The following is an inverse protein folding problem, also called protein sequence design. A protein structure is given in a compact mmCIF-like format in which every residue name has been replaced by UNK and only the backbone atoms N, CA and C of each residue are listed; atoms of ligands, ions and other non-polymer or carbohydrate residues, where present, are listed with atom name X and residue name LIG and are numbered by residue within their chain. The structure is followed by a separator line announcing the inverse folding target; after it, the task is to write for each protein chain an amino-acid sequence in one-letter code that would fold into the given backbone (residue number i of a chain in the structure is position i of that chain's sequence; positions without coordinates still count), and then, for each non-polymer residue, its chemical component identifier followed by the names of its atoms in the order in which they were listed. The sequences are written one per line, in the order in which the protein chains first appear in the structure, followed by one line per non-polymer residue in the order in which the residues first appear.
data_IF_669676050195
#
_entry.id   IF_669676050195
#
_cell.length_a   1.000
_cell.length_b   1.000
_cell.length_c   1.000
_cell.angle_alpha   90.00
_cell.angle_beta   90.00
_cell.angle_gamma   90.00
#
_symmetry.space_group_name_H-M   'P 1'
#
loop_
_entity.id
_entity.type
_entity.pdbx_description
1 polymer ?
#
# COMPACT_ATOMS: atom_id res chain seq x y z
N UNK A 1 18.85 -3.32 12.14
CA UNK A 1 17.57 -2.91 12.48
C UNK A 1 16.65 -3.85 13.78
N UNK A 2 16.55 -5.03 13.48
CA UNK A 2 15.51 -6.08 14.65
C UNK A 2 16.53 -6.67 15.30
N UNK A 3 17.72 -7.16 15.20
CA UNK A 3 19.23 -7.36 16.19
C UNK A 3 19.48 -5.92 16.84
N UNK A 4 18.85 -4.69 16.46
CA UNK A 4 19.95 -3.67 17.05
C UNK A 4 18.75 -3.14 18.04
N UNK A 5 17.22 -4.01 17.82
CA UNK A 5 16.20 -3.15 19.07
C UNK A 5 15.65 -2.03 18.55
N UNK A 6 15.95 -1.53 16.66
CA UNK A 6 15.47 -0.45 16.53
C UNK A 6 14.00 -0.50 15.82
N UNK A 7 13.04 -2.12 15.79
CA UNK A 7 12.17 -2.52 15.60
C UNK A 7 11.23 -2.68 16.77
N UNK A 8 9.88 -3.05 16.69
CA UNK A 8 8.98 -3.35 17.43
C UNK A 8 9.87 -4.82 17.86
N UNK A 9 9.22 -5.64 18.80
CA UNK A 9 10.28 -6.40 19.55
C UNK A 9 9.43 -8.15 18.56
N UNK A 10 8.38 -7.89 17.80
CA UNK A 10 7.99 -9.46 17.45
C UNK A 10 7.14 -8.63 16.28
N UNK A 11 8.32 -8.31 15.22
CA UNK A 11 8.11 -7.99 13.41
C UNK A 11 6.80 -8.72 13.12
N UNK A 12 7.01 -9.87 13.13
CA UNK A 12 5.96 -10.88 12.48
C UNK A 12 4.61 -11.27 13.34
N UNK A 13 4.59 -9.90 14.01
CA UNK A 13 3.04 -10.18 14.86
C UNK A 13 2.36 -8.75 15.18
N UNK A 14 2.91 -8.04 13.96
CA UNK A 14 1.72 -6.72 14.10
C UNK A 14 1.51 -6.48 12.68
N UNK A 15 0.45 -6.41 12.15
CA UNK A 15 -0.27 -5.61 10.83
C UNK A 15 0.63 -4.29 10.85
N UNK A 16 0.06 -3.38 10.07
CA UNK A 16 0.28 -2.06 9.55
C UNK A 16 -0.86 -1.75 10.35
N UNK A 17 -1.66 -1.98 10.40
CA UNK A 17 -3.00 -1.37 11.07
C UNK A 17 -2.30 -1.20 12.08
N UNK A 18 -1.94 -1.98 13.25
CA UNK A 18 -1.32 -2.32 14.55
C UNK A 18 -0.10 -1.27 14.88
N UNK A 19 0.66 -1.37 13.68
CA UNK A 19 1.80 -0.40 13.95
C UNK A 19 1.32 1.45 13.34
N UNK A 20 0.14 1.53 12.60
CA UNK A 20 -0.18 3.21 12.42
C UNK A 20 -1.14 3.50 14.03
N UNK A 21 -1.88 2.60 14.78
CA UNK A 21 -2.21 2.81 15.74
C UNK A 21 -1.07 3.14 16.51
N UNK A 22 0.16 2.24 16.97
CA UNK A 22 1.12 2.55 17.78
C UNK A 22 1.46 3.97 17.48
N UNK A 23 1.81 4.12 16.31
CA UNK A 23 2.08 5.79 15.77
C UNK A 23 1.09 6.75 16.31
N UNK A 24 -0.11 6.98 16.04
CA UNK A 24 -1.56 7.49 16.66
C UNK A 24 -1.36 7.64 17.98
N UNK A 25 -0.84 7.08 18.66
CA UNK A 25 -1.01 6.97 20.37
C UNK A 25 0.39 7.44 20.90
N UNK A 26 1.43 7.70 20.05
CA UNK A 26 2.67 8.29 20.64
C UNK A 26 3.96 7.25 20.42
N UNK A 27 3.93 6.01 20.71
CA UNK A 27 4.23 4.62 21.03
C UNK A 27 5.24 3.94 19.52
N UNK A 28 5.35 4.83 18.45
CA UNK A 28 5.97 4.44 17.20
C UNK A 28 6.62 5.91 17.10
N UNK A 29 8.32 5.72 16.55
CA UNK A 29 8.54 7.08 16.10
C UNK A 29 8.56 7.01 14.42
N UNK A 30 8.21 5.63 13.93
CA UNK A 30 8.43 6.13 12.36
C UNK A 30 7.72 4.87 11.88
N UNK A 31 6.56 5.33 11.52
CA UNK A 31 5.97 4.09 10.12
C UNK A 31 5.67 4.35 8.93
N UNK A 32 5.83 3.14 8.32
CA UNK A 32 5.83 3.04 6.74
C UNK A 32 4.31 2.77 6.14
N UNK A 33 3.92 3.94 5.67
CA UNK A 33 2.54 3.96 5.33
C UNK A 33 2.00 4.72 4.41
N UNK A 34 0.55 5.10 3.71
CA UNK A 34 0.12 5.93 3.29
C UNK A 34 -0.92 7.26 3.64
N UNK A 35 -0.92 7.97 2.54
CA UNK A 35 -1.75 9.31 2.61
C UNK A 35 -2.89 9.29 3.65
N UNK A 36 -3.50 8.17 3.91
CA UNK A 36 -4.61 7.85 4.95
C UNK A 36 -4.51 8.18 6.47
N UNK A 37 -2.99 8.04 6.71
CA UNK A 37 -2.49 7.87 8.14
C UNK A 37 -2.61 9.82 8.52
N UNK A 38 -2.15 10.66 7.64
CA UNK A 38 -2.27 12.11 7.83
C UNK A 38 -3.63 12.73 8.12
N UNK A 39 -4.68 11.79 7.69
CA UNK A 39 -6.19 12.22 7.95
C UNK A 39 -6.91 11.60 8.86
N UNK A 40 -6.15 10.30 9.15
CA UNK A 40 -6.66 10.03 10.78
C UNK A 40 -5.70 10.88 11.56
N UNK A 41 -4.48 11.33 11.67
CA UNK A 41 -3.79 12.09 12.61
C UNK A 41 -4.19 13.54 13.01
N UNK A 42 -5.02 14.23 11.54
CA UNK A 42 -5.29 15.20 11.87
C UNK A 42 -6.85 15.36 12.71
N UNK A 43 -7.31 13.93 13.23
CA UNK A 43 -8.31 13.73 13.42
C UNK A 43 -8.61 12.90 14.52
N UNK A 44 -7.48 12.27 14.74
CA UNK A 44 -7.38 11.27 15.96
C UNK A 44 -6.30 12.03 17.20
N UNK A 45 -5.14 12.32 16.68
CA UNK A 45 -4.10 13.08 17.42
C UNK A 45 -3.51 14.44 16.43
N UNK A 46 -4.23 15.50 16.73
CA UNK A 46 -3.98 16.66 16.61
C UNK A 46 -2.61 17.48 17.13
N UNK A 47 -2.69 17.40 17.86
CA UNK A 47 -1.53 17.82 18.26
C UNK A 47 -0.44 17.01 18.94
N UNK A 48 0.06 15.68 18.12
CA UNK A 48 1.37 14.56 17.56
C UNK A 48 2.24 15.80 16.44
N UNK A 49 3.50 15.94 16.94
CA UNK A 49 4.13 16.46 16.01
C UNK A 49 4.80 15.30 14.97
N UNK A 50 4.31 15.33 14.06
CA UNK A 50 5.46 14.53 12.91
C UNK A 50 5.53 14.85 11.80
N UNK A 51 6.02 14.35 10.95
CA UNK A 51 6.91 14.97 9.81
C UNK A 51 6.73 13.66 8.61
N UNK A 52 6.46 14.41 7.36
CA UNK A 52 6.31 13.02 6.22
C UNK A 52 7.66 13.04 5.76
N UNK A 53 8.32 11.95 5.13
CA UNK A 53 9.27 11.65 4.70
C UNK A 53 9.63 10.33 4.05
N UNK A 54 10.42 10.67 2.35
CA UNK A 54 10.36 9.62 1.57
C UNK A 54 11.07 8.65 2.24
N UNK A 55 10.55 7.17 1.54
CA UNK A 55 11.47 5.74 2.11
C UNK A 55 13.25 5.94 2.21
N UNK A 56 13.67 5.74 2.78
CA UNK A 56 15.10 6.01 2.76
C UNK A 56 15.88 4.93 1.47
N UNK A 57 16.86 5.16 0.50
CA UNK A 57 17.03 4.21 -0.18
C UNK A 57 18.76 4.24 -0.65
N UNK A 58 19.34 3.30 -0.72
CA UNK A 58 20.20 3.33 -1.17
C UNK A 58 21.14 3.67 -2.42
N UNK A 59 20.71 3.67 -3.42
CA UNK A 59 20.68 3.40 -5.28
C UNK A 59 19.90 4.19 -5.40
N UNK A 60 18.09 3.50 -5.81
CA UNK A 60 17.41 4.24 -6.88
C UNK A 60 16.03 4.66 -5.75
N UNK A 61 15.44 5.57 -5.64
CA UNK A 61 14.54 6.00 -4.81
C UNK A 61 13.08 5.11 -5.06
N UNK A 62 12.36 4.61 -4.64
CA UNK A 62 11.52 3.76 -4.79
C UNK A 62 10.62 3.56 -4.11
N UNK A 63 9.13 3.74 -4.59
CA UNK A 63 7.62 4.21 -3.70
C UNK A 63 6.92 2.99 -4.49
N UNK A 64 6.61 2.20 -3.16
CA UNK A 64 5.40 1.04 -3.72
C UNK A 64 3.88 1.89 -3.95
N UNK A 65 3.62 1.91 -5.20
CA UNK A 65 1.77 3.06 -5.35
C UNK A 65 0.98 1.23 -5.71
N UNK A 66 0.34 1.61 -4.96
CA UNK A 66 -1.13 0.45 -4.89
C UNK A 66 -2.10 1.13 -5.42
N UNK A 67 -3.12 0.48 -6.14
CA UNK A 67 -4.77 0.52 -6.49
C UNK A 67 -5.67 -0.24 -6.48
N UNK A 68 -6.30 0.13 -6.54
CA UNK A 68 -7.97 -0.46 -6.20
C UNK A 68 -8.67 -0.43 -7.23
N UNK A 69 -9.29 -1.30 -7.97
CA UNK A 69 -10.10 -1.77 -8.90
C UNK A 69 -11.67 -2.06 -8.66
N UNK A 70 -12.73 -1.24 -9.09
CA UNK A 70 -13.91 -1.70 -9.20
C UNK A 70 -14.45 -2.40 -10.96
N UNK A 71 -14.72 -3.68 -10.70
CA UNK A 71 -14.94 -4.57 -11.50
C UNK A 71 -16.45 -4.81 -11.75
N UNK A 72 -16.69 -4.90 -12.87
CA UNK A 72 -17.82 -5.46 -13.10
C UNK A 72 -17.81 -6.46 -14.18
N UNK A 73 -18.61 -7.69 -13.48
CA UNK A 73 -18.38 -9.33 -14.38
C UNK A 73 -19.16 -9.20 -14.98
N UNK A 74 -18.83 -10.06 -15.84
CA UNK A 74 -19.26 -10.44 -17.48
C UNK A 74 -20.56 -11.09 -17.70
N UNK A 75 -21.06 -11.75 -16.04
CA UNK A 75 -21.71 -12.62 -15.97
C UNK A 75 -22.79 -11.42 -15.18
N UNK A 76 -22.77 -10.57 -14.74
CA UNK A 76 -23.46 -9.79 -13.62
C UNK A 76 -24.66 -9.63 -13.93
N UNK A 77 -26.31 -9.88 -13.81
CA UNK A 77 -27.50 -9.95 -14.48
C UNK A 77 -27.72 -8.69 -14.76
N UNK A 78 -27.34 -7.57 -14.23
CA UNK A 78 -27.84 -6.26 -14.32
C UNK A 78 -26.77 -5.48 -14.58
N UNK A 79 -26.26 -5.10 -15.62
CA UNK A 79 -24.87 -5.20 -15.97
C UNK A 79 -25.68 -3.10 -16.18
N UNK A 80 -26.33 -2.97 -16.90
CA UNK A 80 -26.83 -1.13 -17.06
C UNK A 80 -27.14 -0.66 -15.54
N UNK A 81 -27.28 -1.37 -14.63
CA UNK A 81 -27.88 -0.68 -13.30
C UNK A 81 -26.35 -0.58 -12.71
N UNK A 82 -25.67 -1.67 -12.65
CA UNK A 82 -24.19 -1.87 -12.20
C UNK A 82 -23.11 -0.94 -12.97
N UNK A 83 -23.34 -0.54 -13.98
CA UNK A 83 -22.75 0.28 -14.97
C UNK A 83 -23.12 1.93 -14.13
N UNK A 84 -24.52 1.97 -14.08
CA UNK A 84 -24.90 3.45 -13.47
C UNK A 84 -24.07 3.50 -12.09
N UNK A 85 -24.53 2.68 -11.52
CA UNK A 85 -23.96 3.31 -10.08
C UNK A 85 -22.03 3.23 -10.34
N UNK A 86 -21.24 2.73 -11.17
CA UNK A 86 -19.91 2.55 -11.26
C UNK A 86 -20.02 4.26 -11.57
N UNK A 87 -20.89 4.92 -13.03
CA UNK A 87 -21.01 6.34 -12.68
C UNK A 87 -20.83 7.30 -11.98
N UNK A 88 -22.35 6.96 -11.03
CA UNK A 88 -22.87 7.67 -9.86
C UNK A 88 -21.17 7.60 -9.47
N UNK A 89 -20.44 6.25 -8.55
CA UNK A 89 -19.34 6.32 -7.38
C UNK A 89 -18.18 7.50 -8.10
N UNK A 90 -18.14 7.48 -9.45
CA UNK A 90 -17.07 7.96 -10.23
C UNK A 90 -17.39 10.04 -10.49
N UNK A 91 -18.51 10.23 -10.71
CA UNK A 91 -18.71 11.21 -10.56
C UNK A 91 -17.79 11.95 -9.62
N UNK A 92 -17.59 13.06 -10.29
CA UNK A 92 -16.13 13.99 -9.26
C UNK A 92 -16.30 14.60 -8.28
N UNK A 93 -17.99 15.11 -7.96
CA UNK A 93 -17.97 15.55 -6.56
C UNK A 93 -18.53 14.26 -5.54
N UNK A 94 -18.75 12.79 -5.64
CA UNK A 94 -18.74 11.76 -4.76
C UNK A 94 -17.28 11.63 -5.20
N UNK A 95 -15.96 11.42 -6.06
CA UNK A 95 -15.08 10.76 -5.84
C UNK A 95 -14.83 11.85 -4.98
N UNK A 96 -14.35 13.13 -5.43
CA UNK A 96 -13.84 14.01 -4.38
C UNK A 96 -13.96 13.75 -3.16
N UNK A 97 -15.80 13.73 -2.73
CA UNK A 97 -16.08 13.24 -1.22
C UNK A 97 -15.40 12.07 -0.64
N UNK A 98 -14.92 10.62 -1.49
CA UNK A 98 -14.76 9.80 -1.11
C UNK A 98 -13.28 10.54 -0.67
N UNK A 99 -12.46 10.72 -1.97
CA UNK A 99 -11.16 10.85 -1.67
C UNK A 99 -10.25 11.02 -0.46
N UNK A 100 -11.06 13.37 -0.14
CA UNK A 100 -11.03 13.41 0.83
C UNK A 100 -11.33 12.64 2.21
N UNK A 101 -12.25 12.07 2.10
CA UNK A 101 -12.91 11.64 3.78
C UNK A 101 -12.18 10.28 3.75
N UNK A 102 -11.36 9.33 3.16
CA UNK A 102 -10.77 8.16 2.84
C UNK A 102 -9.07 8.64 3.52
N UNK A 103 -9.01 9.83 2.73
CA UNK A 103 -7.47 10.31 2.95
C UNK A 103 -6.68 9.19 1.70
N UNK A 104 -7.35 8.87 0.42
CA UNK A 104 -6.44 8.20 -0.08
C UNK A 104 -6.12 9.42 -1.74
N UNK A 105 -5.61 8.88 -2.58
CA UNK A 105 -5.15 9.88 -3.83
C UNK A 105 -5.59 9.57 -4.99
N UNK A 106 -6.71 10.12 -5.45
CA UNK A 106 -7.65 10.35 -6.96
C UNK A 106 -6.78 9.70 -7.95
N UNK A 107 -7.49 8.51 -8.14
CA UNK A 107 -7.02 8.05 -9.80
C UNK A 107 -7.74 9.25 -10.62
N UNK A 108 -8.85 9.80 -11.07
CA UNK A 108 -9.07 11.10 -11.79
C UNK A 108 -8.29 12.42 -11.74
N UNK A 109 -7.97 12.44 -12.88
CA UNK A 109 -7.17 13.86 -13.11
C UNK A 109 -7.77 15.01 -12.93
N UNK A 110 -9.36 15.18 -12.93
CA UNK A 110 -10.48 16.49 -12.43
C UNK A 110 -10.43 16.60 -11.23
N UNK A 111 -10.80 15.73 -10.41
CA UNK A 111 -10.89 15.07 -8.78
C UNK A 111 -8.86 15.83 -8.25
N UNK A 112 -7.95 15.30 -8.89
CA UNK A 112 -6.76 15.96 -8.37
C UNK A 112 -6.35 17.39 -8.47
N UNK A 113 -7.40 17.70 -9.81
CA UNK A 113 -7.02 19.24 -9.88
C UNK A 113 -7.80 20.29 -8.73
N UNK A 114 -8.60 19.71 -8.18
CA UNK A 114 -9.55 20.03 -7.16
C UNK A 114 -8.78 21.06 -5.93
N UNK A 115 -9.25 22.16 -5.41
CA UNK A 115 -8.34 23.06 -4.54
C UNK A 115 -8.51 22.44 -3.10
N UNK A 116 -9.44 21.86 -3.36
CA UNK A 116 -9.74 21.05 -1.63
C UNK A 116 -8.58 20.11 -1.46
N UNK A 117 -8.38 19.51 -2.42
CA UNK A 117 -7.35 18.04 -2.88
C UNK A 117 -5.92 18.60 -3.12
N UNK A 118 -6.00 19.76 -3.73
CA UNK A 118 -3.99 20.26 -4.37
C UNK A 118 -3.61 20.93 -3.14
N UNK A 119 -4.62 22.08 -2.12
CA UNK A 119 -4.14 22.69 -1.05
C UNK A 119 -3.49 21.68 0.34
N UNK A 120 -3.95 20.30 0.60
CA UNK A 120 -3.39 19.51 1.13
C UNK A 120 -1.99 19.25 1.19
N UNK A 121 -1.10 19.48 2.25
CA UNK A 121 0.23 19.01 1.88
C UNK A 121 0.30 17.95 1.79
N UNK A 122 -0.09 17.12 2.92
CA UNK A 122 -0.25 15.60 2.65
C UNK A 122 -0.43 14.99 1.48
N UNK A 123 -1.31 14.85 0.99
CA UNK A 123 -1.97 14.85 -0.94
C UNK A 123 -0.25 15.38 -1.30
N UNK A 124 -0.12 16.47 -1.16
CA UNK A 124 1.02 17.33 -2.11
C UNK A 124 2.29 16.25 -2.24
N UNK A 125 2.56 15.75 -1.51
CA UNK A 125 3.55 15.23 -0.85
C UNK A 125 3.57 13.79 -1.48
N UNK A 126 2.44 12.78 -1.22
CA UNK A 126 1.98 11.49 -1.50
C UNK A 126 2.15 11.84 -3.57
N UNK A 127 1.79 12.70 -4.16
CA UNK A 127 1.73 13.10 -5.22
C UNK A 127 2.64 13.13 -5.97
N UNK A 128 3.78 14.31 -5.44
CA UNK A 128 4.94 14.01 -5.90
C UNK A 128 5.31 12.46 -5.66
N UNK A 129 5.20 11.56 -5.40
CA UNK A 129 5.75 10.14 -5.29
C UNK A 129 5.37 9.55 -6.59
N UNK A 130 4.10 9.55 -6.95
CA UNK A 130 3.36 8.70 -8.15
C UNK A 130 4.13 8.71 -9.07
N UNK A 131 5.00 9.75 -9.47
CA UNK A 131 5.35 9.44 -11.14
C UNK A 131 6.87 8.24 -11.16
N UNK A 132 7.28 8.16 -9.93
CA UNK A 132 8.53 7.21 -9.92
C UNK A 132 7.93 6.01 -8.85
N UNK A 133 6.69 5.83 -8.68
CA UNK A 133 5.61 4.89 -8.45
C UNK A 133 6.20 3.35 -8.83
N UNK A 134 6.07 2.46 -8.40
CA UNK A 134 6.23 1.20 -8.90
C UNK A 134 4.86 0.33 -8.32
N UNK A 135 4.27 -0.10 -9.44
CA UNK A 135 2.96 -1.37 -8.77
C UNK A 135 3.84 -2.50 -8.84
N UNK A 136 2.73 -3.58 -7.99
CA UNK A 136 3.08 -4.73 -7.84
C UNK A 136 3.10 -4.93 -9.01
N UNK A 137 3.60 -6.14 -9.54
CA UNK A 137 3.28 -7.16 -11.05
C UNK A 137 2.33 -7.47 -11.26
N UNK A 138 1.37 -7.38 -11.89
CA UNK A 138 -0.16 -8.71 -12.11
C UNK A 138 -0.02 -9.47 -12.88
N UNK A 139 0.14 -10.44 -12.05
CA UNK A 139 0.03 -12.15 -11.60
C UNK A 139 -1.07 -12.59 -11.35
N UNK A 140 -1.40 -13.63 -12.32
CA UNK A 140 -2.69 -14.50 -11.37
C UNK A 140 -2.31 -15.10 -10.13
N UNK A 141 -0.83 -15.16 -9.92
CA UNK A 141 -0.24 -16.53 -9.03
C UNK A 141 0.32 -15.17 -7.84
N UNK A 142 -0.19 -13.52 -8.32
CA UNK A 142 0.20 -13.14 -7.12
C UNK A 142 0.22 -13.01 -5.58
N UNK A 143 -0.95 -14.02 -5.55
CA UNK A 143 -1.04 -14.14 -3.81
C UNK A 143 0.06 -15.31 -3.60
N UNK A 144 0.17 -16.30 -4.16
CA UNK A 144 0.75 -16.88 -4.01
C UNK A 144 2.12 -16.83 -3.85
N UNK A 145 2.65 -15.56 -4.78
CA UNK A 145 4.18 -15.35 -4.63
C UNK A 145 4.11 -14.38 -3.29
N UNK A 146 3.03 -13.60 -3.09
CA UNK A 146 3.25 -13.00 -1.51
C UNK A 146 3.27 -13.76 -0.46
N UNK A 147 2.77 -15.22 -0.69
CA UNK A 147 3.02 -15.57 0.76
C UNK A 147 4.32 -16.68 0.67
N UNK A 148 5.21 -16.79 -0.06
CA UNK A 148 6.22 -17.22 -0.30
C UNK A 148 6.92 -15.95 0.10
N UNK A 149 6.88 -15.25 -0.12
CA UNK A 149 7.67 -13.85 0.10
C UNK A 149 7.44 -13.65 1.74
N UNK A 150 6.03 -13.82 2.09
CA UNK A 150 5.83 -13.48 3.34
C UNK A 150 6.37 -14.36 4.10
N UNK A 151 6.91 -15.93 3.91
CA UNK A 151 7.07 -16.96 4.77
C UNK A 151 8.90 -16.86 4.70
N UNK A 152 9.45 -16.68 3.97
CA UNK A 152 10.45 -16.27 3.58
C UNK A 152 11.28 -15.31 4.51
N UNK A 153 10.65 -13.91 4.49
CA UNK A 153 10.72 -12.94 5.55
C UNK A 153 10.81 -13.05 6.69
N UNK A 154 9.41 -13.99 6.69
CA UNK A 154 9.35 -14.92 8.47
C UNK A 154 10.62 -15.18 8.92
N UNK A 155 10.77 -16.77 8.31
CA UNK A 155 12.09 -17.42 8.41
C UNK A 155 12.80 -16.66 8.71
N UNK A 156 13.55 -15.45 7.91
CA UNK A 156 14.99 -14.33 8.09
C UNK A 156 14.57 -13.90 9.18
N UNK A 157 13.02 -13.45 9.66
CA UNK A 157 13.10 -12.03 10.64
C UNK A 157 12.80 -13.19 12.00
N UNK A 158 12.81 -14.86 12.17
CA UNK A 158 13.04 -15.42 13.48
C UNK A 158 14.57 -16.43 13.76
N UNK A 159 15.59 -16.11 12.54
CA UNK A 159 16.72 -16.14 12.85
C UNK A 159 16.55 -18.08 12.47
N UNK A 160 15.43 -18.13 11.58
CA UNK A 160 15.39 -19.97 11.01
C UNK A 160 16.06 -20.46 9.64
N UNK A 161 16.51 -18.89 9.06
CA UNK A 161 17.63 -19.06 7.68
C UNK A 161 18.26 -17.77 8.14
N UNK A 162 18.99 -17.67 7.37
CA UNK A 162 19.66 -16.49 7.02
C UNK A 162 18.77 -15.56 6.07
N UNK A 163 19.44 -14.53 5.85
CA UNK A 163 18.44 -13.69 4.68
C UNK A 163 18.44 -13.90 3.47
N UNK A 164 19.92 -14.44 3.10
CA UNK A 164 20.03 -14.92 2.08
C UNK A 164 20.09 -16.28 1.57
N UNK A 165 19.84 -17.11 2.11
CA UNK A 165 19.24 -18.41 2.38
C UNK A 165 17.55 -18.20 2.28
N UNK A 166 16.98 -17.82 2.54
CA UNK A 166 15.54 -17.37 2.75
C UNK A 166 15.18 -16.82 1.10
N UNK A 167 15.87 -15.70 0.77
CA UNK A 167 15.32 -15.12 -0.35
C UNK A 167 15.93 -16.16 -1.52
N UNK A 168 17.27 -16.94 -1.33
CA UNK A 168 17.68 -17.95 -2.77
C UNK A 168 16.39 -18.85 -2.98
N UNK A 169 15.84 -19.63 -1.97
CA UNK A 169 14.85 -20.38 -1.41
C UNK A 169 13.40 -19.90 -1.60
N UNK A 170 13.11 -18.67 -1.82
CA UNK A 170 12.11 -17.57 -1.98
C UNK A 170 12.27 -17.98 -3.47
N UNK A 171 13.05 -17.44 -4.52
CA UNK A 171 13.61 -17.10 -5.71
C UNK A 171 13.08 -18.53 -6.60
N UNK A 172 13.53 -19.99 -6.00
CA UNK A 172 13.61 -20.97 -6.64
C UNK A 172 12.31 -21.23 -6.86
N UNK A 173 11.26 -21.04 -5.15
CA UNK A 173 9.53 -21.13 -5.12
C UNK A 173 8.94 -20.79 -6.27
N UNK A 174 9.27 -19.10 -6.44
CA UNK A 174 8.79 -18.15 -7.34
C UNK A 174 8.96 -18.48 -8.95
N UNK A 175 10.22 -19.19 -8.83
CA UNK A 175 10.46 -19.28 -10.09
C UNK A 175 9.65 -20.69 -10.88
N UNK A 176 9.73 -21.16 -10.18
CA UNK A 176 8.54 -22.21 -10.00
C UNK A 176 7.14 -22.19 -10.60
N UNK A 177 6.97 -21.48 -9.49
CA UNK A 177 5.28 -20.39 -9.50
C UNK A 177 5.31 -20.06 -11.10
N UNK A 178 5.89 -19.12 -11.47
CA UNK A 178 6.14 -18.55 -12.51
C UNK A 178 6.49 -19.80 -14.06
N UNK A 179 6.87 -20.28 -13.80
CA UNK A 179 6.90 -21.18 -14.95
C UNK A 179 5.90 -21.66 -15.55
N UNK A 180 4.80 -22.42 -14.49
CA UNK A 180 3.35 -22.94 -14.58
C UNK A 180 2.49 -21.86 -15.32
N UNK A 181 2.83 -20.49 -14.66
CA UNK A 181 1.95 -19.41 -15.52
C UNK A 181 1.88 -19.23 -16.97
N UNK A 182 3.36 -19.26 -17.24
CA UNK A 182 3.21 -18.79 -18.97
C UNK A 182 2.96 -20.13 -20.04
N UNK A 183 2.32 -21.45 -19.92
CA UNK A 183 1.89 -22.03 -20.76
C UNK A 183 -0.04 -22.39 -20.36
N UNK A 184 -0.76 -21.69 -19.48
CA UNK A 184 -2.06 -22.43 -19.34
C UNK A 184 -2.78 -21.01 -19.84
N UNK A 185 -2.87 -20.57 -21.05
CA UNK A 185 -4.27 -19.74 -21.42
C UNK A 185 -4.18 -19.95 -22.99
#
# INVERSE_FOLDING_TARGET
MINEGLTQPNPTQSSRADLETAFVEGRLGMVITGPWLARRLANEAPDLDYGLSTIPYQTTPTTLAAQDTLILFKQAQNKDAAWKFIEFLYADQYRLKYVLTEGVLPEKVSVAENAQFKENQAFAFFMEKLPTGRFEPLNVRSGDIASVMAEALQAAYRGEMTPEDALNEAAIQVQRILSYSATSW
#
